data_IF_581542065817
#
_entry.id   IF_581542065817
#
_cell.length_a   1.000
_cell.length_b   1.000
_cell.length_c   1.000
_cell.angle_alpha   90.00
_cell.angle_beta   90.00
_cell.angle_gamma   90.00
#
_symmetry.space_group_name_H-M   'P 1'
#
loop_
_entity.id
_entity.type
_entity.pdbx_description
1 polymer ?
#
# COMPACT_ATOMS: atom_id res chain seq x y z
N UNK A 1 -10.20 18.04 17.51
CA UNK A 1 -10.20 16.25 17.82
C UNK A 1 -11.13 15.71 18.68
N UNK A 2 -11.84 14.51 17.60
CA UNK A 2 -12.69 13.93 18.43
C UNK A 2 -12.71 12.85 19.42
N UNK A 3 -13.36 13.26 20.62
CA UNK A 3 -12.91 12.61 22.01
C UNK A 3 -13.63 10.83 21.49
N UNK A 4 -12.19 10.42 22.32
CA UNK A 4 -12.19 8.75 22.40
C UNK A 4 -13.05 8.58 23.14
N UNK A 5 -13.77 7.49 23.04
CA UNK A 5 -14.89 7.07 23.59
C UNK A 5 -14.35 5.80 24.18
N UNK A 6 -14.12 5.91 25.84
CA UNK A 6 -13.41 5.03 26.60
C UNK A 6 -14.65 4.25 27.67
N UNK A 7 -14.05 3.12 27.68
CA UNK A 7 -15.07 2.77 28.70
C UNK A 7 -14.28 1.89 29.69
N UNK A 8 -14.78 2.00 30.85
CA UNK A 8 -14.18 1.69 32.37
C UNK A 8 -15.30 -0.11 33.11
N UNK A 9 -14.33 -0.45 33.46
CA UNK A 9 -14.89 -1.99 33.82
C UNK A 9 -14.05 -2.24 35.10
N UNK A 10 -14.44 -2.76 35.84
CA UNK A 10 -13.70 -3.79 37.29
C UNK A 10 -12.11 -3.43 37.17
N UNK A 11 -11.81 -1.98 36.92
CA UNK A 11 -10.28 -1.63 37.20
C UNK A 11 -9.89 -1.56 35.71
N UNK A 12 -10.25 -2.05 34.48
CA UNK A 12 -9.96 -2.51 33.26
C UNK A 12 -10.82 -0.98 32.17
N UNK A 13 -9.55 -0.37 31.31
CA UNK A 13 -10.09 0.59 31.23
C UNK A 13 -9.91 0.26 29.22
N UNK A 14 -10.80 0.18 28.10
CA UNK A 14 -10.78 -0.54 27.26
C UNK A 14 -11.68 0.53 26.55
N UNK A 15 -10.73 0.93 25.04
CA UNK A 15 -11.07 2.00 24.25
C UNK A 15 -10.54 1.71 23.05
N UNK A 16 -11.11 2.30 21.15
CA UNK A 16 -10.98 1.63 20.25
C UNK A 16 -10.23 3.31 19.75
N UNK A 17 -8.90 2.40 19.73
CA UNK A 17 -7.95 3.46 19.37
C UNK A 17 -7.99 3.80 16.98
N UNK A 18 -8.96 4.90 16.98
CA UNK A 18 -8.31 5.17 15.89
C UNK A 18 -7.35 5.03 14.63
N UNK A 19 -6.20 5.58 15.35
CA UNK A 19 -5.05 5.59 15.14
C UNK A 19 -4.19 3.87 15.15
N UNK A 20 -4.31 3.40 14.05
CA UNK A 20 -4.40 1.63 14.03
C UNK A 20 -5.18 1.07 14.11
N UNK A 21 -6.26 1.75 13.94
CA UNK A 21 -7.92 0.66 14.20
C UNK A 21 -7.85 -0.67 14.90
N UNK A 22 -7.18 -0.34 16.30
CA UNK A 22 -6.94 -1.91 17.07
C UNK A 22 -8.09 -1.57 18.60
N UNK A 23 -8.11 -2.26 19.20
CA UNK A 23 -9.26 -2.44 20.11
C UNK A 23 -7.51 -2.30 21.71
N UNK A 24 -7.96 -1.54 22.86
CA UNK A 24 -6.46 -1.50 23.55
C UNK A 24 -8.11 -1.59 24.53
N UNK A 25 -7.01 -2.42 25.80
CA UNK A 25 -7.26 -2.50 26.81
C UNK A 25 -6.38 -2.38 28.04
N UNK A 26 -6.60 -1.76 28.86
CA UNK A 26 -5.35 -0.94 29.98
C UNK A 26 -5.86 -1.20 31.23
N UNK A 27 -4.80 -2.21 31.90
CA UNK A 27 -4.85 -3.09 33.16
C UNK A 27 -3.58 -2.59 34.15
N UNK A 28 -4.38 -2.19 35.21
CA UNK A 28 -2.69 -1.90 35.97
C UNK A 28 -1.63 -0.85 35.16
N UNK A 29 -1.81 -0.34 34.33
CA UNK A 29 -0.74 0.60 33.95
C UNK A 29 -0.39 -0.41 32.63
N UNK A 30 -0.72 -1.82 32.28
CA UNK A 30 0.08 -2.16 31.22
C UNK A 30 -1.25 -2.33 29.68
N UNK A 31 -0.68 -1.69 28.58
CA UNK A 31 -1.16 -1.90 27.99
C UNK A 31 -1.49 -2.74 26.73
N UNK A 32 -2.38 -3.86 26.72
CA UNK A 32 -2.78 -4.92 25.49
C UNK A 32 -3.30 -3.99 24.30
N UNK A 33 -2.92 -4.68 23.16
CA UNK A 33 -3.77 -3.83 22.04
C UNK A 33 -4.04 -5.26 20.91
N UNK A 34 -4.96 -5.13 20.35
CA UNK A 34 -5.92 -6.46 19.72
C UNK A 34 -6.62 -5.63 18.41
N UNK A 35 -6.42 -6.60 17.51
CA UNK A 35 -6.68 -6.50 16.17
C UNK A 35 -7.95 -6.70 15.63
N UNK A 36 -8.70 -7.38 16.25
CA UNK A 36 -9.91 -7.77 16.21
C UNK A 36 -10.94 -7.51 17.69
N UNK A 37 -12.41 -7.16 17.30
CA UNK A 37 -13.09 -7.38 18.79
C UNK A 37 -13.08 -8.75 19.28
N UNK A 38 -13.63 -9.66 18.57
CA UNK A 38 -13.38 -11.19 18.67
C UNK A 38 -11.96 -11.66 19.66
N UNK A 39 -10.92 -11.02 18.97
CA UNK A 39 -9.72 -11.41 20.12
C UNK A 39 -9.41 -10.73 21.28
N UNK A 40 -10.09 -9.18 21.30
CA UNK A 40 -10.08 -8.98 22.44
C UNK A 40 -11.18 -9.81 23.74
N UNK A 41 -12.09 -10.15 23.16
CA UNK A 41 -13.45 -10.68 23.97
C UNK A 41 -12.39 -12.42 24.83
N UNK A 42 -11.62 -12.46 23.76
CA UNK A 42 -11.34 -14.04 24.00
C UNK A 42 -10.19 -13.73 25.50
N UNK A 43 -9.50 -12.80 25.18
CA UNK A 43 -8.42 -12.33 26.10
C UNK A 43 -9.81 -11.79 27.37
N UNK A 44 -10.45 -10.95 27.25
CA UNK A 44 -11.41 -10.16 28.63
C UNK A 44 -12.62 -10.71 28.40
N UNK A 45 -12.97 -11.87 28.60
CA UNK A 45 -14.66 -12.29 28.65
C UNK A 45 -15.07 -11.25 29.70
N UNK A 46 -14.55 -10.93 30.18
CA UNK A 46 -15.54 -9.42 31.39
C UNK A 46 -15.88 -8.73 30.75
N UNK A 47 -15.44 -8.31 29.47
CA UNK A 47 -16.01 -7.06 28.90
C UNK A 47 -17.17 -7.15 28.47
N UNK A 48 -17.77 -8.54 28.37
CA UNK A 48 -19.09 -8.77 28.07
C UNK A 48 -20.35 -8.55 28.84
N UNK A 49 -19.71 -8.26 30.13
CA UNK A 49 -20.70 -8.18 30.75
C UNK A 49 -21.25 -6.47 30.73
N UNK A 50 -20.50 -5.35 29.98
CA UNK A 50 -20.84 -4.32 29.64
C UNK A 50 -22.00 -4.24 28.58
N UNK A 51 -23.21 -3.73 28.58
CA UNK A 51 -24.30 -3.47 27.77
C UNK A 51 -23.28 -2.92 25.75
N UNK A 52 -22.33 -1.89 26.27
CA UNK A 52 -22.08 -1.28 25.20
C UNK A 52 -21.11 -2.44 24.38
N UNK A 53 -20.64 -3.64 25.12
CA UNK A 53 -19.73 -4.95 24.45
C UNK A 53 -20.92 -5.95 23.75
N UNK A 54 -21.80 -5.70 24.40
CA UNK A 54 -23.21 -6.64 24.02
C UNK A 54 -24.16 -6.59 22.73
N UNK A 55 -24.17 -4.75 22.98
CA UNK A 55 -24.61 -4.36 21.53
C UNK A 55 -23.54 -4.02 20.72
N UNK A 56 -22.18 -4.08 20.52
CA UNK A 56 -21.16 -4.23 19.46
C UNK A 56 -20.94 -5.73 19.13
N UNK A 57 -21.32 -6.70 20.16
CA UNK A 57 -21.23 -8.15 19.53
C UNK A 57 -22.46 -8.39 18.75
N UNK A 58 -23.67 -7.78 19.14
CA UNK A 58 -24.65 -8.20 18.41
C UNK A 58 -24.69 -7.81 16.63
N UNK A 59 -24.62 -6.32 16.87
CA UNK A 59 -24.02 -5.78 15.26
C UNK A 59 -23.22 -6.36 14.54
N UNK A 60 -22.29 -7.11 15.10
CA UNK A 60 -21.46 -8.31 14.11
C UNK A 60 -22.00 -9.19 13.47
N UNK A 61 -22.82 -9.93 14.49
CA UNK A 61 -23.54 -10.93 13.88
C UNK A 61 -24.28 -10.79 13.19
N UNK A 62 -25.05 -9.35 12.57
CA UNK A 62 -26.02 -9.04 11.38
C UNK A 62 -24.79 -9.05 10.15
N UNK A 63 -25.12 -10.09 9.65
CA UNK A 63 -24.56 -10.68 8.04
C UNK A 63 -24.35 -9.59 7.41
N UNK A 64 -24.66 -8.42 7.27
CA UNK A 64 -23.85 -7.07 7.01
C UNK A 64 -23.05 -6.78 7.65
N UNK A 65 -22.07 -6.88 8.47
CA UNK A 65 -21.08 -6.63 9.07
C UNK A 65 -19.90 -7.09 8.07
N UNK A 66 -19.39 -6.27 7.40
CA UNK A 66 -17.81 -6.44 6.78
C UNK A 66 -16.64 -6.77 7.88
N UNK A 67 -16.22 -7.09 8.43
CA UNK A 67 -14.78 -7.14 9.09
C UNK A 67 -13.78 -6.55 8.67
N UNK A 68 -13.18 -6.47 9.25
CA UNK A 68 -11.56 -5.38 8.94
C UNK A 68 -10.97 -6.51 8.08
N UNK A 69 -10.95 -6.24 6.95
CA UNK A 69 -10.15 -6.60 6.35
C UNK A 69 -9.46 -7.23 6.88
N UNK A 70 -8.54 -8.30 7.28
CA UNK A 70 -7.17 -8.77 7.66
C UNK A 70 -6.59 -8.27 6.43
N UNK A 71 -5.64 -7.51 6.43
CA UNK A 71 -4.13 -7.33 4.96
C UNK A 71 -3.69 -8.59 5.22
N UNK A 72 -4.43 -9.35 4.29
CA UNK A 72 -4.06 -10.57 3.70
C UNK A 72 -2.72 -10.08 2.32
N UNK A 73 -1.56 -10.29 3.12
CA UNK A 73 -0.48 -9.53 2.31
C UNK A 73 -1.12 -9.11 0.55
N UNK A 74 -0.10 -7.62 0.19
CA UNK A 74 -0.07 -7.12 -0.53
C UNK A 74 -0.07 -7.84 -1.91
N UNK A 75 -0.84 -8.14 -2.31
CA UNK A 75 -0.67 -9.00 -4.11
C UNK A 75 0.85 -8.75 -4.78
N UNK A 76 1.69 -9.54 -4.94
CA UNK A 76 2.58 -9.03 -5.69
C UNK A 76 2.49 -8.20 -6.60
N UNK A 77 3.10 -6.64 -6.33
CA UNK A 77 3.31 -5.84 -7.18
C UNK A 77 3.23 -6.48 -9.07
N UNK A 78 2.40 -6.39 -9.51
CA UNK A 78 2.65 -6.69 -11.32
C UNK A 78 2.95 -5.80 -12.10
N UNK A 79 4.62 -5.82 -11.61
CA UNK A 79 5.59 -5.04 -12.63
C UNK A 79 5.46 -5.87 -13.90
N UNK A 80 4.49 -4.98 -14.64
CA UNK A 80 4.37 -4.83 -16.00
C UNK A 80 5.69 -4.96 -16.96
N UNK A 81 5.95 -5.87 -17.35
CA UNK A 81 7.01 -6.38 -17.88
C UNK A 81 7.12 -4.74 -18.98
N UNK A 82 7.16 -4.10 -18.99
CA UNK A 82 7.07 -3.48 -20.37
C UNK A 82 8.69 -3.92 -21.33
N UNK A 83 8.17 -4.87 -22.46
CA UNK A 83 8.84 -4.59 -23.44
C UNK A 83 9.45 -3.77 -23.77
N UNK A 84 11.03 -3.55 -23.62
CA UNK A 84 11.87 -2.71 -24.30
C UNK A 84 12.23 -3.08 -25.93
N UNK A 85 11.67 -2.34 -26.59
CA UNK A 85 11.46 -2.68 -28.16
C UNK A 85 13.25 -1.59 -28.41
N UNK A 86 13.74 -2.43 -29.27
CA UNK A 86 14.92 -1.65 -29.75
C UNK A 86 15.02 -1.94 -31.58
N UNK A 87 15.54 -0.65 -31.97
CA UNK A 87 15.77 -0.86 -33.26
C UNK A 87 16.60 0.43 -33.59
N UNK A 88 17.29 -0.18 -34.84
CA UNK A 88 18.60 0.84 -35.42
C UNK A 88 17.66 1.47 -36.40
N UNK A 89 18.17 2.94 -36.08
CA UNK A 89 17.97 4.14 -37.41
C UNK A 89 18.84 4.84 -37.80
N UNK A 90 18.47 5.09 -38.66
CA UNK A 90 19.26 5.91 -39.84
C UNK A 90 19.68 7.28 -39.38
N UNK A 91 20.69 8.14 -39.02
CA UNK A 91 21.05 8.72 -38.78
C UNK A 91 20.36 10.69 -39.35
N UNK A 92 19.38 11.03 -39.05
CA UNK A 92 18.61 11.87 -39.92
C UNK A 92 19.21 13.03 -39.88
N UNK A 93 20.45 13.51 -39.52
CA UNK A 93 21.53 15.06 -39.70
C UNK A 93 22.34 14.81 -40.81
N UNK A 94 22.86 13.43 -41.18
CA UNK A 94 23.64 13.10 -42.30
C UNK A 94 22.94 12.24 -43.40
N UNK A 95 21.60 11.52 -42.86
CA UNK A 95 20.72 11.26 -43.90
C UNK A 95 21.19 9.63 -44.38
N UNK A 96 22.11 8.86 -43.05
CA UNK A 96 22.90 7.50 -43.04
C UNK A 96 24.35 8.00 -44.07
N UNK A 97 24.86 8.95 -44.24
CA UNK A 97 25.85 8.91 -44.75
C UNK A 97 27.05 8.81 -44.02
N UNK A 98 26.87 9.72 -42.69
CA UNK A 98 28.22 9.63 -41.97
C UNK A 98 28.58 10.80 -41.82
N UNK A 99 28.73 11.55 -42.93
CA UNK A 99 29.59 13.04 -43.17
C UNK A 99 28.33 14.03 -42.99
N UNK A 100 29.01 15.12 -42.70
CA UNK A 100 27.99 16.41 -43.26
C UNK A 100 28.82 16.96 -44.37
N UNK A 101 28.75 18.55 -44.96
CA UNK A 101 28.76 18.81 -45.83
C UNK A 101 31.12 19.00 -46.00
N UNK A 102 31.30 18.87 -46.98
CA UNK A 102 33.01 18.70 -46.99
C UNK A 102 33.67 17.56 -46.42
N UNK A 103 33.13 16.16 -45.94
CA UNK A 103 33.52 15.05 -45.68
C UNK A 103 33.86 15.33 -43.81
N UNK A 104 33.56 16.42 -43.35
CA UNK A 104 33.37 16.30 -42.12
C UNK A 104 32.63 15.25 -41.47
N UNK A 105 32.73 14.51 -40.49
CA UNK A 105 32.33 13.25 -39.36
C UNK A 105 31.12 14.15 -39.33
N UNK A 106 30.02 13.71 -39.01
CA UNK A 106 28.41 13.68 -38.54
C UNK A 106 28.87 13.62 -37.10
N UNK A 107 28.82 14.66 -36.56
CA UNK A 107 28.66 14.83 -35.14
C UNK A 107 27.39 14.32 -34.15
N UNK A 108 26.23 13.99 -34.91
CA UNK A 108 25.11 13.34 -34.35
C UNK A 108 25.27 11.57 -34.19
N UNK A 109 26.17 11.41 -35.13
CA UNK A 109 26.21 9.94 -35.40
C UNK A 109 27.67 9.54 -34.88
N UNK A 110 28.61 10.24 -34.99
CA UNK A 110 30.37 10.26 -35.36
C UNK A 110 30.49 9.37 -36.04
N UNK A 111 29.95 9.31 -37.37
CA UNK A 111 30.27 8.37 -38.26
C UNK A 111 29.64 6.96 -38.77
N UNK A 112 28.94 6.96 -37.67
CA UNK A 112 28.33 5.66 -37.35
C UNK A 112 27.28 5.37 -38.56
N UNK A 113 26.63 6.63 -38.56
CA UNK A 113 25.46 6.01 -39.66
C UNK A 113 24.06 6.03 -38.93
N UNK A 114 24.08 5.39 -38.11
CA UNK A 114 22.75 4.55 -37.29
C UNK A 114 23.22 4.83 -36.02
N UNK A 115 21.96 4.78 -35.40
CA UNK A 115 21.87 4.98 -34.05
C UNK A 115 20.76 3.93 -33.33
N UNK A 116 21.15 3.47 -32.30
CA UNK A 116 19.63 2.49 -31.68
C UNK A 116 19.07 3.31 -30.39
N UNK A 117 18.07 3.06 -31.16
CA UNK A 117 16.44 3.60 -30.08
C UNK A 117 16.18 2.93 -29.57
N UNK A 118 15.64 3.10 -28.02
CA UNK A 118 15.38 1.89 -27.48
C UNK A 118 13.83 2.77 -27.06
N UNK A 119 12.54 2.08 -26.74
CA UNK A 119 11.17 2.61 -26.72
C UNK A 119 10.80 2.97 -25.17
N UNK A 120 12.36 3.33 -24.45
CA UNK A 120 12.14 3.49 -23.15
C UNK A 120 11.84 5.38 -22.98
N UNK A 121 11.29 5.68 -22.20
CA UNK A 121 10.60 7.27 -22.00
C UNK A 121 9.51 7.82 -23.55
N UNK A 122 9.00 6.70 -24.09
CA UNK A 122 7.75 7.27 -25.73
C UNK A 122 6.34 6.73 -24.61
N UNK A 123 6.27 6.30 -23.13
CA UNK A 123 4.96 5.92 -22.29
C UNK A 123 4.61 7.29 -21.31
#
# INVERSE_FOLDING_TARGET
MAAIKIHYFKGLKAYYARFGRKWVVEENGQRTSFNSFEDMISEYPILMELPVMQVAALRRMRGKYKPAMKRKGKPPINVRITVVREKLVTCYYCSGKGEVFDGFVCPNCNGKKQFLVTTRGLG
#
